data_IF_306662664304
#
_entry.id   IF_306662664304
#
_cell.length_a   1.000
_cell.length_b   1.000
_cell.length_c   1.000
_cell.angle_alpha   90.00
_cell.angle_beta   90.00
_cell.angle_gamma   90.00
#
_symmetry.space_group_name_H-M   'P 1'
#
loop_
_entity.id
_entity.type
_entity.pdbx_description
1 polymer ?
#
# COMPACT_ATOMS: atom_id res chain seq x y z
N UNK A 1 0.08 9.07 -13.91
CA UNK A 1 -0.20 8.82 -12.60
C UNK A 1 -0.49 7.94 -12.10
N UNK A 2 -0.27 6.74 -11.62
CA UNK A 2 -0.51 5.82 -10.69
C UNK A 2 -0.86 6.13 -9.50
N UNK A 3 -1.90 5.94 -8.80
CA UNK A 3 -1.82 6.31 -7.42
C UNK A 3 -3.34 5.20 -6.49
N UNK A 4 -2.85 4.36 -5.60
CA UNK A 4 -3.35 3.44 -5.06
C UNK A 4 -3.45 3.89 -3.38
N UNK A 5 -4.81 4.11 -2.82
CA UNK A 5 -4.54 4.54 -1.20
C UNK A 5 -5.46 3.62 -0.51
N UNK A 6 -4.56 3.09 0.64
CA UNK A 6 -5.05 2.88 1.17
C UNK A 6 -5.30 2.62 2.50
N UNK A 7 -5.67 3.06 2.99
CA UNK A 7 -5.74 4.25 4.66
C UNK A 7 -5.00 5.20 4.63
N UNK A 8 -4.19 5.35 5.50
CA UNK A 8 -3.11 6.59 5.48
C UNK A 8 -1.53 6.17 4.02
N UNK A 9 -1.79 5.24 3.94
CA UNK A 9 -0.81 4.60 2.88
C UNK A 9 -1.47 5.19 1.24
N UNK A 10 -0.12 5.52 0.75
CA UNK A 10 -0.53 5.41 -1.36
C UNK A 10 0.68 5.05 -1.25
N UNK A 11 0.24 4.15 -2.73
CA UNK A 11 1.57 3.59 -3.43
C UNK A 11 1.20 4.97 -4.66
N UNK A 12 2.54 5.01 -5.16
CA UNK A 12 2.83 6.31 -5.88
C UNK A 12 3.45 5.97 -7.15
N UNK A 13 3.31 6.07 -8.12
CA UNK A 13 3.53 5.45 -9.68
C UNK A 13 3.79 7.14 -10.34
N UNK A 14 4.95 7.26 -10.43
CA UNK A 14 5.59 8.75 -11.19
C UNK A 14 6.25 8.87 -12.31
N UNK A 15 6.11 8.83 -13.95
CA UNK A 15 7.02 8.32 -14.91
C UNK A 15 7.71 10.47 -15.01
N UNK A 16 8.86 10.06 -14.32
CA UNK A 16 9.63 11.56 -14.45
C UNK A 16 10.58 11.22 -16.01
N UNK A 17 10.45 11.63 -17.63
CA UNK A 17 11.35 12.16 -18.02
C UNK A 17 12.58 12.68 -17.57
N UNK A 18 13.72 11.71 -18.06
CA UNK A 18 15.36 11.91 -17.46
C UNK A 18 15.64 13.03 -17.94
N UNK A 19 15.24 14.02 -19.07
CA UNK A 19 15.44 15.29 -19.13
C UNK A 19 15.10 16.37 -18.59
N UNK A 20 14.08 15.78 -17.30
CA UNK A 20 13.77 16.95 -16.48
C UNK A 20 13.72 16.69 -15.30
N UNK A 21 14.51 15.90 -14.88
CA UNK A 21 15.15 15.46 -13.04
C UNK A 21 16.13 16.67 -12.84
N UNK A 22 15.87 17.86 -13.36
CA UNK A 22 16.96 18.66 -12.46
C UNK A 22 15.83 19.10 -11.33
N UNK A 23 16.23 20.40 -11.02
CA UNK A 23 15.73 21.07 -9.28
C UNK A 23 14.24 20.86 -10.13
N UNK A 24 13.43 21.49 -10.62
CA UNK A 24 12.48 21.88 -10.61
C UNK A 24 11.45 20.65 -10.71
N UNK A 25 11.95 19.38 -11.21
CA UNK A 25 10.79 18.00 -10.91
C UNK A 25 10.68 17.50 -9.48
N UNK A 26 12.04 17.89 -8.66
CA UNK A 26 11.71 17.53 -7.19
C UNK A 26 10.73 18.60 -6.56
N UNK A 27 10.52 20.14 -6.97
CA UNK A 27 9.62 20.62 -6.38
C UNK A 27 8.68 20.36 -6.92
N UNK A 28 8.19 20.02 -8.34
CA UNK A 28 7.00 19.53 -8.59
C UNK A 28 6.39 18.50 -8.25
N UNK A 29 7.40 17.51 -7.70
CA UNK A 29 6.59 16.04 -7.19
C UNK A 29 6.64 16.33 -5.76
N UNK A 30 7.61 17.35 -5.02
CA UNK A 30 6.42 17.63 -3.66
C UNK A 30 5.48 18.55 -3.79
N UNK A 31 4.75 19.04 -4.57
CA UNK A 31 3.84 19.74 -4.36
C UNK A 31 2.88 18.76 -4.88
N UNK A 32 3.01 17.48 -5.89
CA UNK A 32 2.09 16.73 -6.48
C UNK A 32 2.06 15.59 -4.92
N UNK A 33 2.68 15.64 -3.90
CA UNK A 33 2.65 15.03 -2.65
C UNK A 33 1.81 15.82 -1.53
N UNK A 34 1.99 16.79 -1.82
CA UNK A 34 1.44 18.01 -0.54
C UNK A 34 -0.21 18.04 -1.08
N UNK A 35 -0.30 17.92 -2.13
CA UNK A 35 -1.82 17.87 -2.81
C UNK A 35 -2.82 16.80 -2.17
N UNK A 36 -1.88 15.84 -3.13
CA UNK A 36 -2.53 14.40 -2.04
C UNK A 36 -2.53 14.54 -0.71
N UNK A 37 -1.64 14.70 -0.27
CA UNK A 37 -1.81 14.59 1.56
C UNK A 37 -3.12 15.77 1.99
N UNK A 38 -3.33 16.94 0.95
CA UNK A 38 -4.54 17.52 1.44
C UNK A 38 -5.84 17.18 0.90
N UNK A 39 -5.51 16.49 -0.15
CA UNK A 39 -7.06 15.90 -0.10
C UNK A 39 -7.43 14.52 -0.13
N UNK A 40 -6.59 13.72 0.84
CA UNK A 40 -6.34 12.37 0.76
C UNK A 40 -6.18 11.87 1.82
N UNK A 41 -5.77 13.19 2.74
CA UNK A 41 -5.20 12.28 4.24
C UNK A 41 -4.06 11.76 4.24
N UNK A 42 -3.14 11.24 3.44
CA UNK A 42 -2.06 10.35 3.16
C UNK A 42 -1.17 10.71 3.65
N UNK A 43 -0.81 10.29 4.65
CA UNK A 43 1.05 10.18 5.62
C UNK A 43 1.86 9.34 5.16
N UNK A 44 1.84 8.58 4.45
CA UNK A 44 2.72 7.89 3.97
C UNK A 44 2.77 7.21 2.80
N UNK A 45 3.63 7.76 2.01
CA UNK A 45 3.64 7.20 0.44
C UNK A 45 4.63 6.33 0.11
N UNK A 46 4.40 5.40 -0.79
CA UNK A 46 5.31 4.02 -1.03
C UNK A 46 5.36 4.14 -2.12
N UNK A 47 6.87 4.11 -2.64
CA UNK A 47 7.49 3.49 -4.18
C UNK A 47 7.70 2.15 -4.12
N UNK A 48 7.34 1.66 -5.69
CA UNK A 48 7.70 0.34 -5.80
C UNK A 48 8.77 0.21 -6.43
N UNK A 49 9.39 -0.92 -5.80
CA UNK A 49 11.13 -1.64 -6.49
C UNK A 49 10.37 -1.33 -7.80
N UNK A 50 9.97 -1.91 -8.50
CA UNK A 50 10.16 -1.34 -10.32
C UNK A 50 10.44 0.10 -10.23
N UNK A 51 9.43 0.97 -10.09
CA UNK A 51 10.37 2.27 -10.00
C UNK A 51 11.57 2.81 -9.81
N UNK A 52 12.37 1.77 -8.88
CA UNK A 52 13.31 2.36 -8.13
C UNK A 52 14.52 1.64 -8.73
N UNK A 53 14.34 0.36 -10.07
CA UNK A 53 15.21 0.10 -10.35
C UNK A 53 15.44 -1.77 -10.56
N UNK A 54 13.88 -1.86 -9.65
CA UNK A 54 14.18 -3.59 -9.52
C UNK A 54 13.92 -4.26 -11.15
N UNK A 55 14.60 -4.94 -11.45
CA UNK A 55 14.04 -5.68 -12.87
C UNK A 55 13.71 -4.53 -13.94
N UNK A 56 14.20 -3.51 -13.48
CA UNK A 56 14.27 -2.10 -14.73
C UNK A 56 15.64 -1.76 -14.70
N UNK A 57 16.12 -1.81 -15.72
CA UNK A 57 17.96 -0.97 -16.19
C UNK A 57 17.79 0.76 -15.97
N UNK A 58 16.31 0.90 -17.00
CA UNK A 58 16.18 2.48 -16.89
C UNK A 58 16.24 3.35 -15.81
N UNK A 59 15.58 2.91 -14.59
CA UNK A 59 15.78 2.99 -13.14
C UNK A 59 16.92 3.20 -12.65
N UNK A 60 17.63 2.06 -12.51
CA UNK A 60 19.30 2.09 -12.45
C UNK A 60 19.84 3.03 -12.90
N UNK A 61 20.44 3.46 -14.48
CA UNK A 61 20.42 4.31 -15.35
C UNK A 61 20.18 5.88 -14.70
N UNK A 62 19.24 5.90 -14.67
CA UNK A 62 18.60 7.40 -14.20
C UNK A 62 18.71 7.52 -12.72
N UNK A 63 19.69 6.97 -11.85
CA UNK A 63 19.48 7.15 -10.59
C UNK A 63 18.34 7.47 -9.55
N UNK A 64 17.27 6.94 -10.19
CA UNK A 64 16.10 6.77 -9.63
C UNK A 64 16.17 6.76 -8.07
N UNK A 65 16.57 5.40 -7.43
CA UNK A 65 16.83 5.43 -6.05
C UNK A 65 17.55 6.88 -5.70
N UNK A 66 18.25 7.44 -5.88
CA UNK A 66 18.89 8.78 -4.86
C UNK A 66 17.72 10.15 -5.04
N UNK A 67 16.74 10.05 -6.13
CA UNK A 67 15.93 10.89 -6.47
C UNK A 67 14.96 11.04 -5.45
N UNK A 68 14.59 9.67 -4.97
CA UNK A 68 13.57 9.38 -4.11
C UNK A 68 14.19 9.38 -2.76
N UNK A 69 15.19 9.29 -2.48
CA UNK A 69 16.57 9.49 -0.94
C UNK A 69 16.06 10.91 -1.05
N UNK A 70 17.01 11.63 -1.81
CA UNK A 70 16.57 12.91 -1.41
C UNK A 70 15.52 14.02 -1.02
N UNK A 71 14.61 13.34 -1.60
CA UNK A 71 13.47 13.69 -1.10
C UNK A 71 12.71 13.10 0.47
N UNK A 72 13.60 12.04 1.40
CA UNK A 72 13.16 11.72 2.47
C UNK A 72 12.96 10.19 2.58
N UNK A 73 12.55 9.79 1.13
CA UNK A 73 12.23 8.36 1.50
C UNK A 73 13.28 7.70 1.50
N UNK A 74 12.85 6.26 2.55
CA UNK A 74 13.84 5.37 3.25
C UNK A 74 13.44 4.21 2.91
N UNK A 75 14.39 3.11 2.80
CA UNK A 75 14.48 1.84 2.40
C UNK A 75 13.15 1.45 3.88
N UNK A 76 12.82 0.33 3.21
CA UNK A 76 11.82 -1.13 4.16
C UNK A 76 12.77 -1.68 5.10
N UNK A 77 13.61 -2.51 4.03
CA UNK A 77 14.49 -3.40 4.15
C UNK A 77 15.33 -3.31 5.15
N UNK A 78 15.50 -3.57 5.92
CA UNK A 78 17.02 -3.53 7.15
C UNK A 78 18.17 -3.77 6.34
N UNK A 79 18.08 -5.07 5.29
CA UNK A 79 19.99 -5.26 4.64
C UNK A 79 19.61 -4.29 3.75
N UNK A 80 18.82 -3.59 2.71
CA UNK A 80 18.95 -2.29 1.93
C UNK A 80 19.63 -1.15 3.18
N UNK A 81 18.46 -0.45 4.29
CA UNK A 81 18.86 0.43 5.13
C UNK A 81 20.46 0.13 5.57
N UNK A 82 21.11 -0.85 5.63
CA UNK A 82 22.51 -0.63 6.13
C UNK A 82 23.08 -0.67 4.87
N UNK A 83 23.13 -1.20 3.76
CA UNK A 83 23.91 -0.74 2.21
C UNK A 83 23.73 0.93 2.30
N UNK A 84 22.83 1.70 2.17
CA UNK A 84 22.36 2.93 2.20
C UNK A 84 23.64 3.41 3.08
N UNK A 85 23.30 3.38 4.66
CA UNK A 85 24.31 4.06 5.59
C UNK A 85 25.61 4.23 4.81
N UNK A 86 25.69 2.96 4.24
CA UNK A 86 27.54 2.75 3.86
C UNK A 86 27.31 3.78 2.70
N UNK A 87 26.83 3.42 1.63
CA UNK A 87 26.53 4.68 0.17
C UNK A 87 27.13 6.14 0.51
N UNK A 88 26.08 6.63 1.95
CA UNK A 88 26.10 7.85 1.98
C UNK A 88 27.17 8.39 2.77
N UNK A 89 27.66 7.20 3.41
CA UNK A 89 29.41 8.18 3.83
C UNK A 89 30.07 7.74 2.88
N UNK A 90 30.15 7.22 1.53
CA UNK A 90 30.79 7.31 1.05
C UNK A 90 30.83 8.37 0.13
N UNK A 91 29.26 8.63 -0.13
CA UNK A 91 28.78 10.35 -1.39
C UNK A 91 29.47 11.15 -0.20
N UNK A 92 29.42 11.29 0.66
CA UNK A 92 29.60 12.38 2.17
C UNK A 92 31.48 12.69 2.19
N UNK A 93 31.66 11.83 1.79
CA UNK A 93 33.67 11.81 2.38
C UNK A 93 34.07 11.92 0.47
N UNK A 94 33.73 11.29 -0.78
CA UNK A 94 33.46 11.96 -1.81
C UNK A 94 32.76 12.50 -2.79
N UNK A 95 33.05 13.85 -3.23
CA UNK A 95 31.71 14.48 -3.93
C UNK A 95 31.87 14.08 -5.34
N UNK A 96 32.64 13.00 -5.67
CA UNK A 96 32.95 12.69 -7.10
C UNK A 96 32.48 11.13 -7.18
N UNK A 97 32.24 10.63 -5.77
CA UNK A 97 31.78 9.04 -5.99
C UNK A 97 30.40 8.88 -6.24
N UNK A 98 30.50 7.88 -7.59
CA UNK A 98 29.26 7.94 -7.84
C UNK A 98 28.41 6.02 -7.58
N UNK A 99 27.49 5.99 -6.92
CA UNK A 99 27.09 4.54 -6.53
C UNK A 99 27.28 3.60 -7.70
N UNK A 100 27.67 2.48 -7.67
CA UNK A 100 27.55 1.95 -9.10
C UNK A 100 26.41 1.41 -9.35
N UNK A 101 26.06 0.82 -10.43
CA UNK A 101 24.69 -0.08 -10.62
C UNK A 101 24.18 -0.74 -9.74
N UNK A 102 25.27 -1.91 -9.62
CA UNK A 102 25.33 -3.21 -8.96
C UNK A 102 24.87 -3.13 -7.38
N UNK A 103 25.49 -1.88 -6.80
CA UNK A 103 24.63 -1.27 -5.61
C UNK A 103 23.56 -0.79 -5.42
N UNK A 104 22.98 0.10 -6.69
CA UNK A 104 21.73 0.68 -7.20
C UNK A 104 20.51 -1.11 -7.35
N UNK A 105 20.71 -1.53 -7.76
CA UNK A 105 20.02 -3.02 -7.85
C UNK A 105 19.84 -3.74 -6.39
N UNK A 106 20.81 -3.78 -5.71
CA UNK A 106 20.52 -4.16 -4.65
C UNK A 106 19.72 -3.09 -3.21
N UNK A 107 20.13 -1.99 -3.88
CA UNK A 107 19.12 -1.00 -2.79
C UNK A 107 17.64 -0.78 -3.53
N UNK A 108 17.52 -1.41 -4.50
CA UNK A 108 16.64 -1.54 -5.36
C UNK A 108 14.97 -2.09 -5.02
N UNK A 109 15.78 -3.39 -4.27
CA UNK A 109 15.43 -4.85 -4.03
C UNK A 109 13.66 -4.35 -3.04
N UNK A 110 13.65 -3.62 -2.38
CA UNK A 110 12.45 -3.42 -1.86
C UNK A 110 12.01 -2.11 -1.58
N UNK A 111 10.60 -1.67 -1.19
CA UNK A 111 9.95 -0.67 -1.35
C UNK A 111 10.61 0.61 -0.88
N UNK A 112 10.63 1.80 -0.80
CA UNK A 112 10.88 2.89 -0.04
C UNK A 112 9.76 3.47 0.24
N UNK A 113 9.74 4.06 0.95
CA UNK A 113 8.30 4.99 2.02
C UNK A 113 8.82 6.15 2.51
N UNK A 114 8.11 7.02 1.98
CA UNK A 114 8.18 8.61 2.74
C UNK A 114 7.38 8.90 3.98
N UNK A 115 7.42 9.01 5.29
CA UNK A 115 6.62 9.30 6.32
C UNK A 115 6.77 10.87 6.68
N UNK A 116 5.28 11.31 6.29
CA UNK A 116 5.44 12.82 6.98
C UNK A 116 5.35 12.71 8.33
N UNK A 117 5.89 13.93 9.06
CA UNK A 117 6.16 14.26 10.64
C UNK A 117 4.50 14.05 10.55
N UNK A 118 4.24 13.40 12.31
CA UNK A 118 3.02 12.50 13.14
C UNK A 118 2.55 11.11 12.65
N UNK A 119 3.03 10.74 10.83
CA UNK A 119 3.02 9.49 10.53
C UNK A 119 3.09 8.31 11.97
N UNK A 120 2.10 7.69 11.75
CA UNK A 120 3.06 6.55 12.79
C UNK A 120 4.13 5.92 12.31
N UNK A 121 4.95 5.51 13.16
CA UNK A 121 6.85 5.04 12.40
C UNK A 121 6.62 3.47 12.29
N UNK A 122 6.75 3.58 11.02
CA UNK A 122 7.45 1.75 10.44
C UNK A 122 6.01 0.92 10.20
N UNK A 123 5.14 1.74 10.67
CA UNK A 123 3.83 0.56 10.19
C UNK A 123 3.50 0.26 9.07
N UNK A 124 3.85 0.22 7.79
CA UNK A 124 3.48 0.15 6.66
C UNK A 124 4.69 -1.03 6.43
N UNK A 125 6.16 -1.21 7.10
CA UNK A 125 7.70 -1.07 6.48
C UNK A 125 7.52 -2.65 5.97
N UNK A 126 6.81 -3.90 6.54
CA UNK A 126 6.62 -4.81 6.41
C UNK A 126 5.54 -5.54 5.41
N UNK A 127 4.53 -4.45 5.47
CA UNK A 127 3.54 -4.57 4.65
C UNK A 127 3.71 -4.75 2.70
N UNK A 128 2.89 -5.37 1.88
CA UNK A 128 2.83 -5.45 0.56
C UNK A 128 1.38 -5.70 -0.07
N UNK A 129 0.54 -4.96 -0.99
CA UNK A 129 -0.62 -5.46 -0.95
C UNK A 129 -0.45 -6.55 -1.76
N UNK A 130 0.25 -7.14 -2.40
CA UNK A 130 0.36 -8.45 -3.07
C UNK A 130 0.22 -9.28 -2.15
N UNK A 131 0.48 -9.65 -0.89
CA UNK A 131 0.43 -10.42 0.26
C UNK A 131 -1.10 -10.78 0.27
N UNK A 132 -1.84 -9.49 0.37
CA UNK A 132 -3.24 -9.91 1.04
C UNK A 132 -4.03 -10.61 -0.45
N UNK A 133 -3.40 -10.25 -1.86
CA UNK A 133 -4.02 -11.23 -2.86
C UNK A 133 -3.53 -12.84 -2.72
N UNK A 134 -2.36 -12.95 -2.11
CA UNK A 134 -2.06 -14.54 -1.98
C UNK A 134 -2.54 -15.04 -1.29
N UNK A 135 -2.69 -14.55 -0.02
CA UNK A 135 -3.27 -15.05 1.47
C UNK A 135 -5.24 -15.06 0.80
N UNK A 136 -5.60 -14.59 -0.03
CA UNK A 136 -6.98 -14.87 -0.51
C UNK A 136 -6.68 -16.47 -1.56
N UNK A 137 -5.63 -16.58 -2.00
CA UNK A 137 -5.22 -17.68 -3.24
C UNK A 137 -4.98 -18.78 -2.38
N UNK A 138 -4.50 -18.46 -1.54
CA UNK A 138 -3.55 -19.50 -0.40
C UNK A 138 -5.37 -20.21 0.25
N UNK A 139 -6.24 -19.51 1.04
CA UNK A 139 -7.41 -19.66 0.70
C UNK A 139 -8.28 -20.40 0.01
N UNK A 140 -8.37 -19.90 -1.05
CA UNK A 140 -9.32 -20.61 -2.51
C UNK A 140 -8.75 -21.90 -2.80
N UNK A 141 -7.60 -22.46 -2.20
CA UNK A 141 -7.22 -23.24 -3.09
C UNK A 141 -7.17 -24.42 -1.65
N UNK A 142 -6.81 -23.86 -0.60
CA UNK A 142 -7.03 -24.50 0.62
C UNK A 142 -8.31 -25.31 0.77
N UNK A 143 -9.25 -24.25 0.72
CA UNK A 143 -10.81 -24.83 1.15
C UNK A 143 -12.27 -24.88 0.15
N UNK A 144 -11.75 -24.27 -0.99
CA UNK A 144 -12.20 -24.03 -2.28
C UNK A 144 -11.91 -24.76 -3.16
N UNK A 145 -10.93 -26.07 -3.31
CA UNK A 145 -10.11 -26.50 -4.43
C UNK A 145 -9.78 -25.32 -5.60
N UNK A 146 -9.76 -24.76 -5.60
CA UNK A 146 -9.35 -23.44 -6.49
C UNK A 146 -10.94 -22.80 -7.33
N UNK A 147 -11.96 -23.53 -6.71
CA UNK A 147 -13.11 -22.84 -7.19
C UNK A 147 -13.67 -21.31 -6.69
N UNK A 148 -13.27 -20.17 -7.00
CA UNK A 148 -13.60 -19.17 -7.15
C UNK A 148 -14.53 -18.13 -7.33
N UNK A 149 -15.86 -18.89 -7.58
CA UNK A 149 -17.40 -18.50 -7.31
C UNK A 149 -18.09 -19.45 -6.31
N UNK A 150 -17.45 -20.69 -6.09
CA UNK A 150 -17.88 -21.23 -4.78
C UNK A 150 -17.34 -20.54 -3.41
N UNK A 151 -16.19 -19.98 -3.41
CA UNK A 151 -15.38 -18.80 -2.70
C UNK A 151 -15.99 -17.89 -2.26
N UNK A 152 -16.19 -17.18 -3.54
CA UNK A 152 -17.57 -15.66 -3.71
C UNK A 152 -18.46 -16.09 -2.87
N UNK A 153 -19.36 -16.99 -3.16
CA UNK A 153 -20.78 -17.57 -2.47
C UNK A 153 -20.72 -17.76 -0.79
N UNK A 154 -19.67 -18.40 -0.70
CA UNK A 154 -19.39 -18.65 0.68
C UNK A 154 -18.92 -17.49 1.76
N UNK A 155 -17.78 -16.65 1.02
CA UNK A 155 -17.55 -15.47 2.12
C UNK A 155 -18.45 -14.54 2.13
N UNK A 156 -19.25 -14.41 1.20
CA UNK A 156 -20.22 -13.30 1.00
C UNK A 156 -21.50 -13.53 2.17
N UNK A 157 -21.83 -14.73 2.07
CA UNK A 157 -22.58 -15.38 3.02
C UNK A 157 -22.08 -15.08 4.91
N UNK A 158 -20.88 -15.65 4.78
CA UNK A 158 -20.16 -15.58 6.04
C UNK A 158 -19.65 -14.10 6.71
N UNK A 159 -19.50 -13.36 5.63
CA UNK A 159 -19.30 -11.79 5.94
C UNK A 159 -20.33 -11.32 6.38
N UNK A 160 -21.66 -11.18 5.46
CA UNK A 160 -22.74 -11.24 5.99
C UNK A 160 -23.34 -11.15 7.28
N UNK A 161 -23.24 -12.02 7.67
CA UNK A 161 -23.60 -12.92 8.93
C UNK A 161 -22.73 -12.10 10.16
N UNK A 162 -21.33 -11.89 9.86
CA UNK A 162 -20.79 -11.11 10.83
C UNK A 162 -20.65 -10.36 10.77
N UNK A 163 -21.08 -9.30 9.56
CA UNK A 163 -21.31 -7.86 9.83
C UNK A 163 -22.44 -7.61 10.07
N UNK A 164 -23.83 -8.63 10.24
CA UNK A 164 -25.08 -8.29 10.61
C UNK A 164 -26.04 -7.34 9.29
N UNK A 165 -25.82 -7.65 8.25
CA UNK A 165 -25.93 -7.12 7.12
C UNK A 165 -27.25 -8.12 6.13
N UNK A 166 -28.34 -7.29 5.09
CA UNK A 166 -28.74 -7.54 4.71
C UNK A 166 -28.66 -7.63 3.26
N UNK A 167 -27.56 -7.96 2.61
CA UNK A 167 -26.87 -7.45 1.32
C UNK A 167 -27.34 -7.27 0.18
N UNK A 168 -28.83 -8.12 0.12
CA UNK A 168 -29.64 -8.42 -0.91
C UNK A 168 -30.56 -6.65 -1.00
N UNK A 169 -30.57 -5.92 -0.38
CA UNK A 169 -31.60 -5.16 -0.37
C UNK A 169 -30.53 -4.12 -0.56
N UNK A 170 -28.96 -3.96 -0.95
CA UNK A 170 -27.94 -2.83 -1.05
C UNK A 170 -28.62 -2.77 -2.74
N UNK A 171 -27.62 -1.58 -3.27
CA UNK A 171 -27.56 -0.71 -4.69
C UNK A 171 -26.81 -2.37 -5.33
N UNK A 172 -26.71 -2.40 -6.69
CA UNK A 172 -25.99 -3.60 -7.14
C UNK A 172 -24.50 -3.58 -7.22
N UNK A 173 -24.06 -1.89 -7.46
CA UNK A 173 -22.76 -1.39 -7.42
C UNK A 173 -22.30 -1.77 -5.76
N UNK A 174 -23.24 -1.54 -4.82
CA UNK A 174 -22.79 -1.34 -3.29
C UNK A 174 -22.35 -3.13 -2.81
N UNK A 175 -23.35 -4.09 -3.78
CA UNK A 175 -23.07 -5.59 -3.73
C UNK A 175 -22.15 -5.81 -4.11
N UNK A 176 -21.28 -5.79 -5.49
CA UNK A 176 -20.19 -5.67 -6.32
C UNK A 176 -19.09 -5.69 -5.11
N UNK A 177 -19.45 -4.56 -4.81
CA UNK A 177 -17.79 -3.95 -3.76
C UNK A 177 -18.51 -4.99 -2.54
N UNK A 178 -19.05 -5.48 -1.62
CA UNK A 178 -19.49 -6.15 -0.76
C UNK A 178 -18.53 -7.49 -1.22
N UNK A 179 -19.24 -7.79 -2.28
CA UNK A 179 -18.08 -9.63 -2.78
C UNK A 179 -16.46 -9.49 -2.81
N UNK A 180 -15.98 -7.95 -3.40
CA UNK A 180 -14.91 -8.07 -3.42
C UNK A 180 -14.20 -7.95 -2.03
N UNK A 181 -14.69 -7.19 -1.16
CA UNK A 181 -14.71 -7.17 0.10
C UNK A 181 -14.43 -8.42 0.97
N UNK A 182 -15.63 -8.93 0.67
CA UNK A 182 -16.06 -10.86 1.19
C UNK A 182 -14.39 -11.39 1.16
N UNK A 183 -13.81 -11.15 0.36
CA UNK A 183 -12.78 -12.24 0.21
C UNK A 183 -11.54 -12.02 0.91
N UNK A 184 -11.37 -10.58 1.32
CA UNK A 184 -10.18 -9.80 2.02
C UNK A 184 -10.82 -10.22 3.67
N UNK A 185 -12.01 -9.90 3.91
CA UNK A 185 -12.68 -9.60 5.52
C UNK A 185 -12.57 -11.17 5.71
N UNK A 186 -12.51 -12.11 4.88
CA UNK A 186 -13.09 -13.50 5.63
C UNK A 186 -11.48 -13.93 6.19
N UNK A 187 -10.34 -13.21 5.88
CA UNK A 187 -9.08 -13.65 6.07
C UNK A 187 -9.11 -12.84 7.86
N UNK A 188 -9.76 -11.95 8.43
CA UNK A 188 -9.73 -11.86 9.49
C UNK A 188 -10.24 -12.95 10.43
N UNK A 189 -10.06 -13.62 11.37
CA UNK A 189 -10.90 -14.84 12.25
C UNK A 189 -11.73 -13.94 13.23
N UNK A 190 -11.69 -13.21 14.15
CA UNK A 190 -12.47 -12.57 14.91
C UNK A 190 -13.58 -11.50 14.37
N UNK A 191 -13.35 -11.25 13.49
CA UNK A 191 -14.23 -10.19 12.49
C UNK A 191 -16.00 -10.75 13.27
N UNK A 192 -15.92 -11.66 13.50
CA UNK A 192 -17.62 -11.57 14.37
C UNK A 192 -18.00 -11.49 15.93
N UNK A 193 -16.86 -11.42 16.35
CA UNK A 193 -16.27 -10.96 17.39
C UNK A 193 -16.35 -9.52 18.39
N UNK A 194 -16.29 -8.15 16.61
CA UNK A 194 -16.01 -6.64 16.73
C UNK A 194 -16.86 -6.47 17.10
N UNK A 195 -17.36 -5.18 17.83
CA UNK A 195 -18.50 -4.21 17.90
C UNK A 195 -19.39 -4.13 17.04
N UNK A 196 -20.52 -4.03 18.01
CA UNK A 196 -21.41 -3.64 16.54
C UNK A 196 -21.39 -2.08 15.65
N UNK A 197 -20.32 -1.39 16.41
CA UNK A 197 -19.85 0.14 15.55
C UNK A 197 -19.04 -0.51 14.60
N UNK A 198 -17.83 -1.12 15.03
CA UNK A 198 -17.13 -1.28 14.16
C UNK A 198 -17.59 -2.10 13.07
N UNK A 199 -18.80 -3.17 13.09
CA UNK A 199 -19.39 -4.14 12.05
C UNK A 199 -19.75 -2.92 10.93
N UNK A 200 -20.47 -1.80 11.78
CA UNK A 200 -21.67 -0.55 11.06
C UNK A 200 -20.56 0.12 9.94
N UNK A 201 -19.38 0.15 10.45
CA UNK A 201 -18.36 0.97 10.07
C UNK A 201 -17.32 0.27 8.75
N UNK A 202 -17.25 -1.09 9.05
CA UNK A 202 -16.74 -1.82 8.05
C UNK A 202 -18.04 -1.80 6.61
N UNK A 203 -19.06 -2.07 7.00
CA UNK A 203 -19.96 -1.80 6.19
C UNK A 203 -20.68 -0.53 5.20
N UNK A 204 -20.28 0.89 6.52
CA UNK A 204 -20.59 2.12 5.62
C UNK A 204 -19.43 2.27 4.63
N UNK A 205 -17.88 1.45 5.13
CA UNK A 205 -16.72 2.01 4.45
C UNK A 205 -17.62 0.73 2.80
N UNK A 206 -17.65 0.15 2.63
CA UNK A 206 -17.98 -0.81 1.82
C UNK A 206 -18.87 0.20 0.87
N UNK A 207 -20.03 0.26 1.45
CA UNK A 207 -20.56 1.19 0.67
C UNK A 207 -20.25 2.40 -0.05
N UNK A 208 -19.43 3.31 0.49
CA UNK A 208 -18.54 4.70 0.24
C UNK A 208 -17.93 3.95 -0.47
N UNK A 209 -17.38 2.84 -0.83
CA UNK A 209 -16.71 2.51 -2.21
C UNK A 209 -17.35 2.63 -3.38
N UNK A 210 -18.44 2.07 -3.49
CA UNK A 210 -19.35 2.01 -4.57
C UNK A 210 -19.62 3.42 -4.66
N UNK A 211 -19.46 4.47 -4.30
CA UNK A 211 -20.17 5.11 -4.54
C UNK A 211 -19.12 6.39 -5.34
N UNK A 212 -19.37 7.29 -5.70
CA UNK A 212 -18.50 8.70 -6.74
C UNK A 212 -17.48 9.09 -6.11
N UNK A 213 -17.41 9.06 -4.70
CA UNK A 213 -16.83 10.38 -4.38
C UNK A 213 -15.88 9.13 -3.38
N UNK A 214 -14.55 9.30 -4.04
CA UNK A 214 -13.54 8.41 -3.47
C UNK A 214 -12.83 8.94 -2.30
N UNK A 215 -13.07 10.10 -1.88
CA UNK A 215 -12.49 11.17 -0.66
C UNK A 215 -13.41 10.51 0.65
N UNK A 216 -14.57 10.40 0.47
CA UNK A 216 -15.55 9.80 1.18
C UNK A 216 -14.88 8.60 1.67
N UNK A 217 -14.89 7.87 0.69
CA UNK A 217 -14.09 5.89 0.93
C UNK A 217 -12.75 6.12 1.64
N UNK A 218 -11.79 7.03 1.52
CA UNK A 218 -10.75 6.86 2.01
C UNK A 218 -10.55 8.08 3.52
N UNK A 219 -11.49 8.51 3.76
CA UNK A 219 -11.69 9.47 5.08
C UNK A 219 -12.11 7.83 6.27
N UNK A 220 -13.64 7.70 5.40
CA UNK A 220 -14.11 6.12 6.73
C UNK A 220 -12.87 5.00 6.90
N UNK A 221 -12.43 5.19 5.81
CA UNK A 221 -11.18 3.71 5.74
C UNK A 221 -10.21 4.17 6.78
N UNK A 222 -9.68 5.23 6.47
CA UNK A 222 -8.65 5.92 7.69
C UNK A 222 -9.17 6.08 9.18
N UNK A 223 -10.38 6.32 9.32
CA UNK A 223 -10.79 6.18 10.95
C UNK A 223 -10.99 4.61 11.62
N UNK A 224 -10.84 3.77 10.76
CA UNK A 224 -11.18 2.56 11.11
C UNK A 224 -10.12 1.95 11.60
N UNK A 225 -9.26 1.74 12.77
CA UNK A 225 -8.50 1.75 13.02
C UNK A 225 -8.09 -0.17 13.41
N UNK A 226 -8.73 -0.85 13.97
CA UNK A 226 -8.75 -2.15 14.12
C UNK A 226 -9.00 -2.97 13.01
N UNK A 227 -9.48 -2.40 11.19
CA UNK A 227 -9.56 -3.04 9.87
C UNK A 227 -8.56 -2.54 9.50
N UNK A 228 -7.57 -1.46 9.58
CA UNK A 228 -6.82 -1.01 9.36
C UNK A 228 -5.21 -2.00 9.69
N UNK A 229 -5.21 -1.86 10.91
CA UNK A 229 -3.94 -3.29 11.59
C UNK A 229 -4.61 -5.09 11.09
N UNK A 230 -5.04 -5.48 10.98
CA UNK A 230 -5.87 -6.50 10.87
C UNK A 230 -5.43 -6.39 9.01
N UNK A 231 -5.70 -5.76 8.28
CA UNK A 231 -5.05 -5.43 6.69
C UNK A 231 -3.76 -5.45 6.78
N UNK A 232 -3.12 -4.70 7.63
CA UNK A 232 -1.32 -4.70 7.79
C UNK A 232 -0.90 -6.16 7.85
N UNK A 233 -1.74 -6.45 9.13
CA UNK A 233 -1.50 -8.31 9.12
C UNK A 233 -1.16 -9.34 8.39
N UNK A 234 -2.49 -9.13 7.87
CA UNK A 234 -2.68 -9.82 7.01
C UNK A 234 -1.55 -9.54 5.53
N UNK A 235 -1.29 -8.03 4.77
CA UNK A 235 -0.08 -7.66 3.94
C UNK A 235 0.79 -8.28 4.15
N UNK A 236 1.52 -8.45 5.92
CA UNK A 236 2.66 -7.68 6.01
C UNK A 236 3.24 -9.86 5.73
N UNK A 237 4.48 -9.79 5.59
CA UNK A 237 5.01 -11.37 5.42
C UNK A 237 5.26 -11.40 6.80
N UNK A 238 4.87 -13.01 7.28
CA UNK A 238 5.34 -13.36 8.23
C UNK A 238 6.94 -13.54 8.28
N UNK A 239 7.49 -12.93 9.43
CA UNK A 239 8.74 -13.04 9.39
C UNK A 239 9.16 -14.54 9.88
N UNK A 240 9.86 -15.11 9.22
CA UNK A 240 9.81 -16.81 9.21
C UNK A 240 10.92 -16.56 10.03
#
# INVERSE_FOLDING_TARGET
MESLTLFERMEIGFNLYYTFREGESAWLYARVLKILRQMLNVTVFSIDPYQLGHENEEGIESGAFWFYRKLGFRPTLAGQAKILEGEERKLAARPTYRTSPGVLRSLSLGHMLLEIPHAPERRWDSFRIRNVGLAVQRRMASRFDGDAAKMRRACVEQIARALNVQVENWKQAEQQAFEDYALVLVLIPDLARWTEDEKSEVARIIRAKAGADESRYVRLLQRHSRLRDEIIRIGSEKQG
#
